data_IF_884472302833
#
_entry.id   IF_884472302833
#
_cell.length_a   1.000
_cell.length_b   1.000
_cell.length_c   1.000
_cell.angle_alpha   90.00
_cell.angle_beta   90.00
_cell.angle_gamma   90.00
#
_symmetry.space_group_name_H-M   'P 1'
#
loop_
_entity.id
_entity.type
_entity.pdbx_description
1 polymer ?
#
# COMPACT_ATOMS: atom_id res chain seq x y z
N UNK A 1 -19.22 -22.65 20.99
CA UNK A 1 -18.60 -21.13 20.73
C UNK A 1 -18.21 -21.04 22.10
N UNK A 2 -16.70 -20.26 21.62
CA UNK A 2 -16.14 -19.18 22.70
C UNK A 2 -16.86 -18.59 23.72
N UNK A 3 -17.05 -18.58 25.03
CA UNK A 3 -17.64 -17.53 25.86
C UNK A 3 -17.51 -15.88 25.85
N UNK A 4 -16.47 -15.92 25.05
CA UNK A 4 -15.76 -14.66 24.75
C UNK A 4 -16.00 -14.24 23.21
N UNK A 5 -16.04 -12.91 23.02
CA UNK A 5 -16.15 -12.64 21.65
C UNK A 5 -14.34 -12.52 21.46
N UNK A 6 -14.21 -12.81 19.68
CA UNK A 6 -13.27 -13.28 19.26
C UNK A 6 -12.49 -11.54 18.46
N UNK A 7 -11.16 -11.70 18.95
CA UNK A 7 -10.94 -10.18 18.59
C UNK A 7 -9.62 -10.48 17.96
N UNK A 8 -9.18 -10.71 16.81
CA UNK A 8 -7.97 -10.50 16.06
C UNK A 8 -6.98 -9.58 16.54
N UNK A 9 -5.67 -9.59 16.41
CA UNK A 9 -4.68 -8.35 16.47
C UNK A 9 -4.71 -7.63 14.90
N UNK A 10 -5.09 -8.22 14.34
CA UNK A 10 -5.46 -7.65 12.82
C UNK A 10 -6.20 -8.55 12.02
N UNK A 11 -6.62 -7.06 11.09
CA UNK A 11 -7.75 -8.18 9.96
C UNK A 11 -7.52 -7.33 8.84
N UNK A 12 -7.83 -7.84 7.45
CA UNK A 12 -7.75 -6.62 5.89
C UNK A 12 -9.26 -5.40 6.86
N UNK A 13 -8.44 -4.70 5.75
CA UNK A 13 -9.51 -3.42 5.83
C UNK A 13 -10.09 -2.95 4.36
N UNK A 14 -9.69 -3.94 3.34
CA UNK A 14 -10.21 -3.78 1.80
C UNK A 14 -11.65 -3.71 1.66
N UNK A 15 -11.99 -3.30 1.00
CA UNK A 15 -13.60 -3.14 0.54
C UNK A 15 -13.74 -3.52 -1.01
N UNK A 16 -14.89 -3.18 -1.50
CA UNK A 16 -14.80 -2.95 -2.98
C UNK A 16 -14.20 -2.31 -4.04
N UNK A 17 -13.76 -1.07 -3.46
CA UNK A 17 -12.59 -0.10 -4.33
C UNK A 17 -11.52 -0.44 -4.41
N UNK A 18 -11.04 -1.35 -3.56
CA UNK A 18 -9.62 -2.11 -3.45
C UNK A 18 -9.97 -3.02 -4.45
N UNK A 19 -11.07 -3.91 -4.56
CA UNK A 19 -11.23 -5.28 -5.16
C UNK A 19 -10.94 -5.01 -6.64
N UNK A 20 -11.84 -3.51 -7.09
CA UNK A 20 -12.48 -3.19 -8.08
C UNK A 20 -11.23 -2.31 -8.80
N UNK A 21 -10.04 -1.66 -7.87
CA UNK A 21 -8.48 -1.13 -8.50
C UNK A 21 -7.68 -2.49 -8.80
N UNK A 22 -7.81 -3.56 -7.78
CA UNK A 22 -7.11 -4.66 -8.41
C UNK A 22 -7.50 -5.50 -9.89
N UNK A 23 -8.90 -5.27 -10.21
CA UNK A 23 -9.38 -5.75 -10.88
C UNK A 23 -9.15 -5.65 -12.53
N UNK A 24 -9.45 -3.73 -12.18
CA UNK A 24 -8.20 -2.84 -13.26
C UNK A 24 -6.99 -2.79 -13.87
N UNK A 25 -6.05 -3.11 -12.55
CA UNK A 25 -4.98 -3.54 -12.66
C UNK A 25 -4.36 -5.00 -13.59
N UNK A 26 -5.54 -5.93 -12.99
CA UNK A 26 -5.21 -7.10 -13.87
C UNK A 26 -5.68 -7.28 -15.12
N UNK A 27 -6.94 -6.23 -15.66
CA UNK A 27 -7.32 -6.28 -17.05
C UNK A 27 -6.38 -5.28 -17.82
N UNK A 28 -5.49 -4.16 -17.39
CA UNK A 28 -4.92 -3.19 -18.02
C UNK A 28 -3.43 -4.29 -17.93
N UNK A 29 -2.52 -3.61 -17.10
CA UNK A 29 -1.23 -3.78 -16.81
C UNK A 29 -0.61 -3.74 -15.35
N UNK A 30 -0.16 -4.83 -15.10
CA UNK A 30 0.62 -4.75 -13.80
C UNK A 30 1.67 -4.23 -13.34
N UNK A 31 2.45 -3.49 -14.57
CA UNK A 31 3.67 -3.01 -14.54
C UNK A 31 3.80 -1.71 -13.26
N UNK A 32 4.39 -1.67 -12.47
CA UNK A 32 5.25 -0.26 -12.06
C UNK A 32 5.04 0.98 -12.68
N UNK A 33 4.01 2.07 -12.85
CA UNK A 33 3.66 2.57 -13.74
C UNK A 33 2.92 4.00 -13.15
N UNK A 34 1.40 4.40 -13.78
CA UNK A 34 0.69 6.10 -13.13
C UNK A 34 0.25 5.66 -12.06
N UNK A 35 -0.17 4.48 -11.53
CA UNK A 35 -0.76 3.81 -10.28
C UNK A 35 0.09 4.11 -9.09
N UNK A 36 1.22 3.82 -9.00
CA UNK A 36 2.31 4.14 -8.37
C UNK A 36 2.72 5.42 -8.04
N UNK A 37 3.12 6.01 -8.92
CA UNK A 37 3.30 7.13 -8.88
C UNK A 37 2.29 8.17 -8.62
N UNK A 38 1.31 7.79 -8.22
CA UNK A 38 -0.20 8.39 -7.87
C UNK A 38 -0.30 8.14 -6.77
N UNK A 39 0.63 6.65 -6.21
CA UNK A 39 0.52 6.49 -4.94
C UNK A 39 1.67 7.41 -4.28
N UNK A 40 2.43 7.30 -4.54
CA UNK A 40 3.54 7.90 -4.22
C UNK A 40 3.33 9.54 -4.15
N UNK A 41 2.37 10.37 -5.25
CA UNK A 41 2.01 11.31 -4.62
C UNK A 41 1.30 11.89 -3.52
N UNK A 42 0.42 11.16 -3.69
CA UNK A 42 -0.64 10.75 -2.49
C UNK A 42 -0.12 10.97 -1.48
N UNK A 43 0.81 10.00 -1.00
CA UNK A 43 1.67 9.28 0.77
C UNK A 43 2.48 10.60 0.89
N UNK A 44 2.92 11.26 0.07
CA UNK A 44 4.20 12.19 0.06
C UNK A 44 3.64 13.53 0.44
N UNK A 45 2.15 14.05 -0.35
CA UNK A 45 1.73 15.34 0.38
C UNK A 45 1.16 14.84 1.43
N UNK A 46 0.33 13.49 1.97
CA UNK A 46 0.10 13.33 3.27
C UNK A 46 0.73 13.62 4.51
N UNK A 47 2.23 13.63 4.12
CA UNK A 47 3.49 13.59 5.05
C UNK A 47 4.11 15.13 5.13
N UNK A 48 3.93 15.53 3.99
CA UNK A 48 4.41 17.40 3.76
C UNK A 48 5.63 16.98 3.51
N UNK A 49 5.80 16.15 2.98
CA UNK A 49 7.29 15.32 1.94
C UNK A 49 7.28 16.37 0.38
N UNK A 50 8.57 16.23 0.06
CA UNK A 50 8.65 17.08 -1.45
C UNK A 50 8.69 15.60 -2.14
N UNK A 51 8.94 14.38 -1.69
CA UNK A 51 9.20 13.14 -2.62
C UNK A 51 8.78 11.94 -1.82
N UNK A 52 7.97 10.95 -2.23
CA UNK A 52 7.53 10.10 -1.70
C UNK A 52 8.66 8.62 -2.79
N UNK A 53 8.51 7.23 -2.16
CA UNK A 53 9.34 6.20 -2.97
C UNK A 53 8.11 5.14 -2.79
N UNK A 54 7.86 4.47 -3.63
CA UNK A 54 7.31 2.95 -3.00
C UNK A 54 8.05 2.29 -3.58
N UNK A 55 8.87 1.17 -2.60
CA UNK A 55 9.23 -0.11 -2.39
C UNK A 55 8.34 -1.24 -2.13
N UNK A 56 8.76 -2.39 -2.22
CA UNK A 56 8.14 -3.88 -2.17
C UNK A 56 7.93 -3.85 -0.69
N UNK A 57 8.44 -3.63 0.41
CA UNK A 57 8.38 -3.44 1.68
C UNK A 57 9.11 -2.34 2.62
N UNK A 58 8.20 -2.04 3.94
CA UNK A 58 8.96 -1.38 4.74
C UNK A 58 10.39 -1.90 5.62
N UNK A 59 10.93 -2.93 5.31
CA UNK A 59 12.40 -3.55 5.66
C UNK A 59 13.09 -3.12 4.48
N UNK A 60 12.94 -3.09 2.74
CA UNK A 60 13.41 -2.42 1.54
C UNK A 60 13.78 -0.91 1.97
N UNK A 61 12.75 -0.48 2.45
CA UNK A 61 12.54 1.24 2.69
C UNK A 61 13.71 1.33 3.49
N UNK A 62 13.63 0.79 4.83
CA UNK A 62 14.80 1.50 5.94
C UNK A 62 16.17 0.73 5.37
N UNK A 63 16.98 -0.32 4.70
CA UNK A 63 17.85 -1.16 4.05
C UNK A 63 18.59 0.45 3.16
N UNK A 64 17.22 0.70 2.14
CA UNK A 64 17.64 2.10 0.91
C UNK A 64 17.85 3.22 1.85
N UNK A 65 17.42 3.44 2.96
CA UNK A 65 17.52 4.82 3.67
C UNK A 65 18.17 4.91 4.86
N UNK A 66 19.17 3.48 4.91
CA UNK A 66 20.26 3.58 5.79
C UNK A 66 21.06 3.43 5.18
N UNK A 67 21.60 3.15 3.47
CA UNK A 67 22.62 2.82 2.99
C UNK A 67 23.16 3.84 1.61
N UNK A 68 21.52 4.92 1.45
CA UNK A 68 22.12 5.86 0.93
C UNK A 68 21.96 7.14 1.45
#
# INVERSE_FOLDING_TARGET
>A
MSEFPYVPYGTTVHGQEEIDAVVHVLRTTTQMSTHVRELESKVAALYDKKYGIGVNSGSSALYLAADL
#
